data_IF_399648423706
#
_entry.id   IF_399648423706
#
_cell.length_a   1.000
_cell.length_b   1.000
_cell.length_c   1.000
_cell.angle_alpha   90.00
_cell.angle_beta   90.00
_cell.angle_gamma   90.00
#
_symmetry.space_group_name_H-M   'P 1'
#
loop_
_entity.id
_entity.type
_entity.pdbx_description
1 polymer ?
#
# COMPACT_ATOMS: atom_id res chain seq x y z
N UNK A 1 0.88 27.39 -12.82
CA UNK A 1 -0.13 26.10 -12.30
C UNK A 1 -0.62 25.30 -13.33
N UNK A 2 -1.58 25.84 -13.81
CA UNK A 2 -2.09 25.67 -15.40
C UNK A 2 -1.48 24.95 -16.43
N UNK A 3 -0.31 25.64 -16.82
CA UNK A 3 0.88 25.42 -17.94
C UNK A 3 1.48 24.18 -17.74
N UNK A 4 1.72 23.83 -16.25
CA UNK A 4 2.56 22.87 -16.27
C UNK A 4 1.50 21.27 -15.88
N UNK A 5 0.55 21.58 -15.39
CA UNK A 5 -0.82 20.21 -15.69
C UNK A 5 -0.98 19.91 -17.51
N UNK A 6 -1.23 20.78 -17.85
CA UNK A 6 -1.76 20.79 -19.34
C UNK A 6 -0.06 19.99 -19.99
N UNK A 7 0.92 20.64 -19.58
CA UNK A 7 2.31 19.92 -19.98
C UNK A 7 2.13 18.38 -19.98
N UNK A 8 2.24 18.09 -18.75
CA UNK A 8 1.93 16.73 -17.93
C UNK A 8 1.21 15.44 -18.89
N UNK A 9 -0.02 16.59 -18.55
CA UNK A 9 -1.31 15.51 -19.87
C UNK A 9 -1.20 15.21 -21.21
N UNK A 10 -0.21 16.27 -21.49
CA UNK A 10 0.33 16.23 -23.40
C UNK A 10 0.89 15.01 -23.28
N UNK A 11 2.05 14.37 -22.81
CA UNK A 11 3.02 13.68 -22.95
C UNK A 11 2.28 12.28 -23.36
N UNK A 12 0.64 12.03 -22.95
CA UNK A 12 -0.04 10.57 -22.79
C UNK A 12 0.12 10.61 -24.61
N UNK A 13 -0.21 11.69 -25.02
CA UNK A 13 -0.17 12.26 -26.55
C UNK A 13 0.99 12.37 -27.56
N UNK A 14 2.04 12.66 -26.58
CA UNK A 14 3.61 12.89 -27.19
C UNK A 14 3.96 11.36 -27.16
N UNK A 15 3.79 10.75 -26.33
CA UNK A 15 4.76 9.44 -26.23
C UNK A 15 3.01 8.16 -26.42
N UNK A 16 2.71 7.76 -27.51
CA UNK A 16 1.60 7.09 -27.58
C UNK A 16 1.34 5.56 -27.03
N UNK A 17 3.00 4.76 -27.08
CA UNK A 17 3.06 3.87 -26.53
C UNK A 17 3.17 4.21 -24.47
N UNK A 18 3.30 5.12 -24.03
CA UNK A 18 3.34 5.25 -22.53
C UNK A 18 1.95 5.95 -22.47
N UNK A 19 1.25 6.71 -22.70
CA UNK A 19 -0.05 6.84 -22.78
C UNK A 19 -0.97 5.15 -22.84
N UNK A 20 -0.32 4.33 -23.93
CA UNK A 20 -1.36 3.21 -23.72
C UNK A 20 -1.25 2.34 -22.35
N UNK A 21 0.29 2.39 -22.42
CA UNK A 21 0.55 1.87 -21.20
C UNK A 21 -0.36 2.50 -19.69
N UNK A 22 -0.47 3.42 -19.81
CA UNK A 22 -0.85 4.36 -18.23
C UNK A 22 -2.30 4.13 -18.11
N UNK A 23 -2.75 4.35 -19.53
CA UNK A 23 -4.50 4.30 -19.64
C UNK A 23 -4.75 2.40 -18.77
N UNK A 24 -3.87 1.99 -19.28
CA UNK A 24 -3.83 0.51 -19.03
C UNK A 24 -3.82 0.19 -17.58
N UNK A 25 -2.96 0.96 -17.08
CA UNK A 25 -2.32 0.71 -15.32
C UNK A 25 -3.49 1.16 -14.80
N UNK A 26 -4.17 2.52 -14.99
CA UNK A 26 -5.00 3.29 -14.47
C UNK A 26 -6.34 2.34 -14.12
N UNK A 27 -6.93 1.94 -15.31
CA UNK A 27 -8.17 0.78 -15.20
C UNK A 27 -7.69 -0.13 -14.78
N UNK A 28 -6.10 -0.68 -14.67
CA UNK A 28 -6.33 -2.07 -13.65
C UNK A 28 -5.82 -1.68 -11.95
N UNK A 29 -5.69 -0.42 -11.65
CA UNK A 29 -5.27 0.28 -10.42
C UNK A 29 -6.87 0.01 -10.31
N UNK A 30 -8.04 0.78 -10.85
CA UNK A 30 -9.30 0.71 -10.24
C UNK A 30 -9.91 -1.03 -10.27
N UNK A 31 -9.97 -1.91 -11.14
CA UNK A 31 -9.71 -2.87 -10.63
C UNK A 31 -9.13 -3.51 -9.25
N UNK A 32 -7.38 -3.36 -9.01
CA UNK A 32 -7.24 -3.72 -8.05
C UNK A 32 -8.15 -3.07 -7.19
N UNK A 33 -8.18 -2.21 -6.82
CA UNK A 33 -9.19 -1.62 -5.76
C UNK A 33 -10.46 -1.97 -5.38
N UNK A 34 -11.10 -2.52 -6.61
CA UNK A 34 -12.31 -3.30 -6.47
C UNK A 34 -12.46 -4.83 -5.92
N UNK A 35 -11.08 -5.36 -6.58
CA UNK A 35 -10.86 -6.91 -5.61
C UNK A 35 -10.66 -6.71 -3.91
N UNK A 36 -9.55 -5.31 -3.73
CA UNK A 36 -9.63 -4.84 -2.56
C UNK A 36 -10.85 -5.11 -1.39
N UNK A 37 -11.53 -4.55 -1.89
CA UNK A 37 -12.67 -4.24 -1.87
C UNK A 37 -14.13 -5.73 -1.20
N UNK A 38 -14.21 -5.81 -2.63
CA UNK A 38 -14.87 -6.75 -3.01
C UNK A 38 -14.66 -8.79 -2.56
N UNK A 39 -13.16 -9.10 -2.18
CA UNK A 39 -12.85 -10.02 -1.70
C UNK A 39 -13.28 -10.36 -0.39
N UNK A 40 -13.10 -8.95 0.62
CA UNK A 40 -12.84 -9.30 2.14
C UNK A 40 -14.65 -9.59 2.20
N UNK A 41 -15.51 -8.76 1.60
CA UNK A 41 -16.99 -8.39 2.04
C UNK A 41 -17.37 -9.65 1.06
N UNK A 42 -17.38 -10.12 0.37
CA UNK A 42 -17.74 -11.33 -0.26
C UNK A 42 -17.54 -13.09 0.53
N UNK A 43 -16.02 -13.06 1.18
CA UNK A 43 -16.04 -13.77 1.81
C UNK A 43 -16.64 -13.64 3.55
N UNK A 44 -17.00 -12.65 3.86
CA UNK A 44 -17.88 -12.14 4.66
C UNK A 44 -19.15 -12.67 4.28
N UNK A 45 -19.87 -12.41 3.54
CA UNK A 45 -21.04 -12.49 3.07
C UNK A 45 -21.57 -14.37 2.87
N UNK A 46 -20.51 -15.20 2.34
CA UNK A 46 -20.69 -16.32 2.42
C UNK A 46 -20.12 -17.25 3.51
N UNK A 47 -19.43 -16.39 4.42
CA UNK A 47 -19.22 -17.34 5.21
C UNK A 47 -19.70 -16.60 6.64
N UNK A 48 -19.80 -15.62 7.03
CA UNK A 48 -20.02 -14.82 8.40
C UNK A 48 -18.67 -15.11 9.20
N UNK A 49 -17.76 -16.04 8.88
CA UNK A 49 -16.53 -15.78 9.60
C UNK A 49 -14.87 -14.59 9.36
N UNK A 50 -15.29 -14.08 10.51
CA UNK A 50 -14.34 -12.82 10.41
C UNK A 50 -12.68 -13.31 10.78
N UNK A 51 -12.73 -14.37 10.82
CA UNK A 51 -11.02 -15.02 9.92
C UNK A 51 -10.51 -15.31 9.29
N UNK A 52 -12.00 -16.08 8.49
CA UNK A 52 -11.96 -16.60 7.22
C UNK A 52 -11.55 -15.09 5.80
N UNK A 53 -12.67 -14.02 6.47
CA UNK A 53 -12.37 -12.90 6.11
C UNK A 53 -11.14 -11.69 6.14
N UNK A 54 -10.18 -11.95 7.01
CA UNK A 54 -8.90 -11.49 7.71
C UNK A 54 -7.92 -12.27 6.51
N UNK A 55 -7.81 -13.93 6.65
CA UNK A 55 -7.40 -14.64 5.45
C UNK A 55 -7.56 -14.24 4.29
N UNK A 56 -8.20 -14.47 3.42
CA UNK A 56 -8.22 -13.92 2.20
C UNK A 56 -7.91 -12.55 2.03
N UNK A 57 -7.33 -11.64 2.98
CA UNK A 57 -6.40 -10.41 2.61
C UNK A 57 -5.03 -11.40 2.69
N UNK A 58 -4.89 -12.08 3.60
CA UNK A 58 -3.63 -12.52 3.74
C UNK A 58 -3.21 -13.20 2.11
N UNK A 59 -4.27 -14.14 1.75
CA UNK A 59 -3.44 -14.55 0.75
C UNK A 59 -3.48 -13.50 -0.49
N UNK A 60 -3.73 -12.23 -0.76
CA UNK A 60 -3.41 -11.74 -1.60
C UNK A 60 -1.93 -11.03 -1.39
N UNK A 61 -1.53 -10.61 0.15
CA UNK A 61 -0.57 -10.10 0.39
C UNK A 61 0.78 -10.58 0.49
N UNK A 62 0.73 -11.40 1.40
CA UNK A 62 1.73 -12.78 1.79
C UNK A 62 2.67 -13.05 0.72
N UNK A 63 1.98 -13.23 -0.83
CA UNK A 63 2.55 -14.35 -1.62
C UNK A 63 3.67 -13.53 -2.60
N UNK A 64 2.95 -12.45 -2.79
CA UNK A 64 3.36 -10.99 -3.54
C UNK A 64 5.28 -10.12 -2.95
N UNK A 65 5.20 -10.63 -0.94
CA UNK A 65 6.14 -10.35 -0.67
C UNK A 65 7.35 -11.65 -1.12
N UNK A 66 6.89 -13.04 -1.13
CA UNK A 66 7.82 -14.13 -1.45
C UNK A 66 7.79 -14.07 -2.68
N UNK A 67 7.08 -13.56 -3.66
CA UNK A 67 7.54 -13.58 -5.04
C UNK A 67 8.58 -12.49 -5.80
N UNK A 68 8.42 -11.44 -4.65
CA UNK A 68 8.72 -10.34 -5.15
C UNK A 68 10.22 -10.41 -6.02
N UNK A 69 10.95 -11.30 -4.96
CA UNK A 69 12.97 -11.61 -5.31
C UNK A 69 12.94 -12.24 -6.52
N UNK A 70 12.14 -13.04 -6.73
CA UNK A 70 12.13 -14.53 -8.27
C UNK A 70 11.51 -13.15 -9.03
N UNK A 71 10.68 -12.31 -9.34
CA UNK A 71 10.30 -12.09 -10.04
C UNK A 71 11.12 -10.27 -10.62
N UNK A 72 12.26 -10.10 -9.56
CA UNK A 72 12.92 -9.35 -10.21
C UNK A 72 14.05 -9.70 -11.08
N UNK A 73 14.13 -11.02 -10.56
CA UNK A 73 15.06 -11.97 -11.61
C UNK A 73 14.50 -12.20 -13.00
N UNK A 74 13.34 -12.70 -12.77
CA UNK A 74 12.90 -13.13 -14.46
C UNK A 74 12.62 -11.86 -15.16
N UNK A 75 12.30 -10.56 -14.55
CA UNK A 75 12.21 -9.35 -15.41
C UNK A 75 13.69 -9.03 -15.68
N UNK A 76 15.09 -9.24 -15.18
CA UNK A 76 16.48 -9.12 -15.75
C UNK A 76 16.52 -10.20 -16.81
N UNK A 77 15.58 -11.15 -16.97
CA UNK A 77 15.90 -12.18 -18.06
C UNK A 77 15.09 -12.16 -19.12
N UNK A 78 13.51 -11.56 -19.37
CA UNK A 78 12.48 -11.65 -20.33
C UNK A 78 12.32 -10.37 -20.19
N UNK A 79 11.69 -9.66 -21.62
CA UNK A 79 11.22 -8.35 -21.92
C UNK A 79 9.89 -8.22 -20.60
N UNK A 80 10.45 -6.97 -20.15
CA UNK A 80 9.20 -6.23 -19.29
C UNK A 80 7.58 -6.71 -19.25
N UNK A 81 7.88 -6.25 -20.65
CA UNK A 81 6.37 -5.75 -21.32
C UNK A 81 5.62 -7.37 -21.37
N UNK A 82 6.59 -8.19 -21.84
CA UNK A 82 6.00 -9.55 -21.52
C UNK A 82 5.57 -10.43 -20.37
N UNK A 83 6.33 -10.02 -19.37
CA UNK A 83 6.04 -10.08 -18.09
C UNK A 83 4.96 -9.31 -17.33
N UNK A 84 4.59 -8.01 -18.36
CA UNK A 84 3.57 -7.74 -17.81
C UNK A 84 2.09 -8.42 -18.39
N UNK A 85 2.36 -9.00 -19.77
CA UNK A 85 0.93 -9.33 -20.37
C UNK A 85 0.55 -10.77 -19.78
N UNK A 86 2.04 -11.42 -19.88
CA UNK A 86 1.50 -12.68 -19.10
C UNK A 86 1.26 -12.25 -17.18
N UNK A 87 1.38 -11.32 -16.64
CA UNK A 87 0.86 -11.29 -15.32
C UNK A 87 -0.56 -11.21 -15.49
N UNK A 88 -0.69 -9.96 -16.14
CA UNK A 88 -1.79 -9.48 -16.83
C UNK A 88 -3.59 -10.84 -16.78
N UNK A 89 -2.68 -11.20 -18.00
CA UNK A 89 -3.39 -12.63 -19.25
C UNK A 89 -3.75 -13.64 -17.62
N UNK A 90 -2.96 -13.96 -16.60
CA UNK A 90 -2.93 -14.83 -15.65
C UNK A 90 -4.00 -14.43 -14.93
N UNK A 91 -3.76 -13.39 -14.19
CA UNK A 91 -4.91 -12.80 -13.54
C UNK A 91 -6.09 -12.68 -13.96
N UNK A 92 -6.10 -12.09 -15.21
CA UNK A 92 -7.33 -12.06 -15.90
C UNK A 92 -8.42 -13.78 -15.72
N UNK A 93 -7.43 -14.62 -15.49
CA UNK A 93 -8.39 -16.34 -15.65
C UNK A 93 -8.31 -16.43 -14.67
N UNK A 94 -6.94 -16.17 -13.65
CA UNK A 94 -7.57 -16.75 -12.00
C UNK A 94 -8.84 -15.77 -11.39
N UNK A 95 -8.67 -14.79 -11.37
CA UNK A 95 -9.66 -13.82 -11.02
C UNK A 95 -10.85 -14.04 -11.40
N UNK A 96 -10.80 -13.84 -13.08
CA UNK A 96 -12.26 -14.48 -13.59
C UNK A 96 -12.88 -15.66 -13.42
N UNK A 97 -12.53 -16.74 -13.03
CA UNK A 97 -12.54 -17.96 -12.73
C UNK A 97 -13.21 -17.87 -11.33
N UNK A 98 -13.48 -16.99 -10.45
CA UNK A 98 -14.15 -16.71 -8.88
C UNK A 98 -15.54 -16.90 -9.60
N UNK A 99 -16.20 -15.83 -10.26
CA UNK A 99 -17.28 -15.70 -11.10
C UNK A 99 -18.01 -16.19 -11.23
N UNK A 100 -17.23 -16.92 -12.22
CA UNK A 100 -17.59 -18.47 -13.08
C UNK A 100 -17.82 -19.61 -11.92
N UNK A 101 -17.16 -19.95 -11.06
CA UNK A 101 -17.01 -20.80 -10.32
C UNK A 101 -18.56 -21.09 -9.18
N UNK A 102 -18.64 -19.45 -8.77
CA UNK A 102 -19.31 -19.22 -8.22
C UNK A 102 -21.19 -19.22 -8.69
N UNK A 103 -20.64 -19.18 -9.67
CA UNK A 103 -22.29 -18.53 -10.93
C UNK A 103 -22.48 -20.36 -11.00
N UNK A 104 -21.89 -21.37 -11.09
CA UNK A 104 -22.23 -22.41 -11.61
C UNK A 104 -22.57 -23.23 -9.72
N UNK A 105 -22.30 -22.66 -9.48
CA UNK A 105 -22.67 -23.12 -7.63
C UNK A 105 -21.40 -24.17 -6.93
N UNK A 106 -20.23 -24.06 -7.97
CA UNK A 106 -19.12 -24.90 -7.83
C UNK A 106 -17.75 -24.17 -6.86
N UNK A 107 -18.21 -22.69 -6.64
CA UNK A 107 -17.38 -22.27 -5.60
C UNK A 107 -16.95 -22.95 -4.32
N UNK A 108 -15.86 -23.61 -3.64
CA UNK A 108 -15.73 -23.76 -2.24
C UNK A 108 -14.21 -22.90 -2.02
N UNK A 109 -14.71 -22.66 -0.67
CA UNK A 109 -13.53 -21.73 0.29
C UNK A 109 -12.03 -21.64 0.12
N UNK A 110 -11.72 -23.00 -0.01
CA UNK A 110 -10.91 -23.60 -0.33
C UNK A 110 -10.09 -22.97 -1.43
N UNK A 111 -10.75 -23.13 -2.70
CA UNK A 111 -10.57 -22.87 -4.32
C UNK A 111 -11.03 -21.40 -3.96
N UNK A 112 -11.58 -20.32 -3.45
CA UNK A 112 -11.40 -18.95 -3.16
C UNK A 112 -9.73 -18.64 -2.56
N UNK A 113 -9.71 -19.27 -1.61
CA UNK A 113 -8.18 -18.84 -0.76
C UNK A 113 -7.25 -19.35 -2.09
N UNK A 114 -7.08 -20.55 -2.96
CA UNK A 114 -6.16 -21.04 -3.42
C UNK A 114 -6.13 -19.95 -4.73
N UNK A 115 -7.27 -19.33 -5.34
CA UNK A 115 -7.43 -18.65 -6.68
C UNK A 115 -6.73 -17.32 -6.24
N UNK A 116 -6.87 -16.35 -5.33
CA UNK A 116 -6.39 -15.40 -4.27
C UNK A 116 -4.99 -15.61 -4.38
N UNK A 117 -4.64 -16.43 -3.61
CA UNK A 117 -3.33 -16.71 -3.56
C UNK A 117 -1.84 -16.97 -4.86
N UNK A 118 -2.81 -17.49 -5.82
CA UNK A 118 -2.27 -17.44 -7.26
C UNK A 118 -2.09 -15.79 -7.75
N UNK A 119 -3.27 -15.20 -7.63
CA UNK A 119 -3.13 -13.78 -8.11
C UNK A 119 -2.30 -13.02 -7.04
N UNK A 120 -2.30 -13.34 -5.80
CA UNK A 120 -1.08 -12.48 -4.97
C UNK A 120 -0.09 -12.69 -5.80
N UNK A 121 0.96 -13.76 -5.89
CA UNK A 121 1.92 -14.13 -6.06
C UNK A 121 2.33 -13.42 -7.92
N UNK A 122 1.47 -12.71 -8.60
CA UNK A 122 1.79 -12.25 -9.96
C UNK A 122 1.74 -10.93 -9.33
N UNK A 123 1.40 -9.92 -8.59
CA UNK A 123 1.12 -8.65 -8.29
C UNK A 123 2.51 -7.70 -8.49
N UNK A 124 3.49 -8.53 -7.99
CA UNK A 124 4.96 -8.01 -8.05
C UNK A 124 5.50 -8.07 -9.60
N UNK A 125 5.08 -8.44 -10.27
CA UNK A 125 5.29 -8.61 -11.42
C UNK A 125 5.11 -7.13 -12.39
N UNK A 126 3.80 -6.95 -12.14
CA UNK A 126 3.10 -5.55 -13.16
C UNK A 126 3.84 -4.42 -12.31
N UNK A 127 4.10 -4.43 -11.13
CA UNK A 127 4.83 -3.36 -10.42
C UNK A 127 6.48 -2.84 -10.80
N UNK A 128 7.09 -4.32 -10.89
CA UNK A 128 8.15 -4.16 -10.76
C UNK A 128 8.58 -3.68 -12.53
N UNK A 129 7.76 -4.63 -13.41
CA UNK A 129 7.91 -4.53 -14.82
C UNK A 129 7.51 -2.83 -15.31
N UNK A 130 6.47 -2.61 -14.81
CA UNK A 130 6.12 -0.75 -15.06
C UNK A 130 7.24 -0.05 -15.34
N UNK A 131 8.04 -0.01 -13.61
CA UNK A 131 9.10 0.87 -13.03
C UNK A 131 10.26 0.59 -14.23
N UNK A 132 10.26 -0.78 -14.52
CA UNK A 132 11.61 -0.78 -15.78
C UNK A 132 11.72 -0.48 -16.97
N UNK A 133 10.07 -0.59 -17.24
CA UNK A 133 10.06 0.18 -18.63
C UNK A 133 10.03 1.75 -19.34
N UNK A 134 9.42 2.21 -18.01
CA UNK A 134 8.90 3.49 -17.48
C UNK A 134 10.33 4.12 -18.83
N UNK A 135 11.41 4.46 -17.58
CA UNK A 135 12.46 5.10 -18.46
C UNK A 135 12.73 4.98 -20.40
N UNK A 136 12.26 3.87 -20.83
CA UNK A 136 12.63 3.60 -22.21
C UNK A 136 11.38 3.84 -23.08
N UNK A 137 10.32 4.72 -22.25
CA UNK A 137 8.92 4.84 -22.90
C UNK A 137 8.88 6.63 -23.21
N UNK A 138 9.80 7.33 -22.40
CA UNK A 138 9.79 8.99 -22.01
C UNK A 138 11.22 9.13 -22.57
N UNK A 139 11.19 10.48 -22.56
CA UNK A 139 12.89 11.22 -22.70
C UNK A 139 12.99 11.40 -20.93
N UNK A 140 14.26 11.36 -20.94
CA UNK A 140 15.22 11.75 -19.43
C UNK A 140 14.39 12.95 -18.90
N UNK A 141 14.21 14.31 -20.14
CA UNK A 141 13.81 15.53 -19.15
C UNK A 141 12.32 15.11 -19.09
N UNK A 142 11.30 14.07 -19.56
CA UNK A 142 9.60 14.08 -19.15
C UNK A 142 9.32 12.93 -18.01
N UNK A 143 10.80 12.02 -17.38
CA UNK A 143 10.34 11.11 -16.63
C UNK A 143 9.91 11.73 -14.93
N UNK A 144 10.16 12.72 -14.56
CA UNK A 144 9.37 13.33 -13.67
C UNK A 144 8.30 13.48 -14.09
N UNK A 145 7.46 14.13 -15.25
CA UNK A 145 5.77 14.40 -15.13
C UNK A 145 5.56 13.03 -15.60
N UNK A 146 6.33 11.90 -16.26
CA UNK A 146 5.40 10.76 -16.35
C UNK A 146 5.66 9.84 -14.93
N UNK A 147 6.17 10.08 -14.19
CA UNK A 147 6.38 9.84 -12.22
C UNK A 147 4.90 10.45 -11.77
N UNK A 148 4.80 11.66 -12.24
CA UNK A 148 3.70 12.50 -11.58
C UNK A 148 2.47 11.68 -12.18
N UNK A 149 2.25 11.42 -13.18
CA UNK A 149 1.17 10.67 -13.70
C UNK A 149 0.52 9.71 -13.25
N UNK A 150 1.66 8.52 -12.79
CA UNK A 150 2.03 7.47 -12.46
C UNK A 150 1.57 7.53 -10.51
N UNK A 151 2.04 8.22 -10.31
CA UNK A 151 1.51 8.62 -8.48
C UNK A 151 -0.21 9.10 -8.94
N UNK A 152 -0.74 10.27 -9.46
CA UNK A 152 -1.61 10.62 -9.88
C UNK A 152 -2.76 9.46 -9.59
N UNK A 153 -2.23 8.36 -10.80
CA UNK A 153 -3.59 7.11 -10.90
C UNK A 153 -3.57 6.36 -9.35
N UNK A 154 -2.46 6.33 -9.32
CA UNK A 154 -2.69 5.99 -7.71
C UNK A 154 -3.54 6.27 -6.74
N UNK A 155 -3.34 7.39 -6.38
CA UNK A 155 -3.88 8.44 -5.01
C UNK A 155 -5.48 8.58 -5.54
N UNK A 156 -5.74 8.25 -7.48
CA UNK A 156 -7.33 8.31 -7.93
C UNK A 156 -7.53 7.35 -7.38
N UNK A 157 -6.91 5.66 -7.36
CA UNK A 157 -7.66 4.43 -7.44
C UNK A 157 -7.68 4.52 -5.67
N UNK A 158 -7.03 4.57 -4.92
CA UNK A 158 -6.96 4.57 -3.67
C UNK A 158 -8.45 5.43 -2.98
N UNK A 159 -8.58 6.74 -3.64
CA UNK A 159 -9.33 7.60 -2.70
C UNK A 159 -10.88 7.43 -3.69
N UNK A 160 -11.14 7.09 -4.58
CA UNK A 160 -12.39 6.68 -5.91
C UNK A 160 -12.95 5.53 -5.88
N UNK A 161 -11.57 4.40 -5.77
CA UNK A 161 -11.85 3.05 -5.95
C UNK A 161 -12.69 2.43 -5.04
N UNK A 162 -12.28 2.37 -3.78
CA UNK A 162 -12.93 1.82 -2.95
C UNK A 162 -14.78 1.86 -2.86
N UNK A 163 -14.70 3.39 -2.72
CA UNK A 163 -16.09 4.19 -2.90
C UNK A 163 -17.12 3.30 -4.31
N UNK A 164 -16.46 3.69 -5.24
CA UNK A 164 -17.29 2.87 -6.39
C UNK A 164 -17.14 1.83 -6.19
N UNK A 165 -16.37 0.32 -5.74
CA UNK A 165 -16.28 -0.78 -5.77
C UNK A 165 -17.43 -1.07 -5.10
N UNK A 166 -17.90 -0.23 -3.55
CA UNK A 166 -18.65 -0.38 -2.67
C UNK A 166 -20.14 -0.08 -2.75
N UNK A 167 -20.47 0.68 -4.20
CA UNK A 167 -21.29 0.88 -5.04
C UNK A 167 -21.90 -0.41 -5.67
N UNK A 168 -21.08 -0.65 -6.75
CA UNK A 168 -20.56 -1.78 -7.46
C UNK A 168 -21.28 -3.15 -6.85
N UNK A 169 -20.10 -3.56 -5.66
CA UNK A 169 -20.75 -4.58 -4.80
C UNK A 169 -22.47 -4.74 -4.26
N UNK A 170 -22.46 -3.68 -4.47
CA UNK A 170 -23.76 -3.37 -3.49
C UNK A 170 -25.21 -3.69 -4.47
N UNK A 171 -24.72 -3.26 -6.39
CA UNK A 171 -25.97 -2.66 -6.71
C UNK A 171 -25.88 -4.51 -7.81
N UNK A 172 -24.55 -5.07 -7.93
CA UNK A 172 -24.15 -6.23 -8.85
C UNK A 172 -23.45 -7.49 -8.14
N UNK A 173 -23.43 -7.43 -7.02
CA UNK A 173 -22.62 -8.54 -5.71
C UNK A 173 -21.55 -8.40 -5.98
N UNK A 174 -20.96 -9.10 -5.13
CA UNK A 174 -19.12 -9.02 -4.58
C UNK A 174 -18.66 -9.70 -6.50
N UNK A 175 -19.22 -10.97 -6.87
CA UNK A 175 -18.39 -11.86 -7.93
C UNK A 175 -18.67 -10.70 -9.06
N UNK A 176 -19.60 -10.17 -9.53
CA UNK A 176 -20.08 -9.49 -10.52
C UNK A 176 -18.63 -8.52 -10.96
N UNK A 177 -18.29 -7.66 -9.47
CA UNK A 177 -17.22 -7.07 -9.60
C UNK A 177 -15.63 -7.26 -9.71
N UNK A 178 -15.29 -8.88 -9.46
CA UNK A 178 -14.96 -9.45 -9.68
C UNK A 178 -14.56 -9.88 -11.20
N UNK A 179 -15.64 -10.17 -11.51
CA UNK A 179 -15.63 -10.28 -13.12
C UNK A 179 -15.06 -9.08 -13.87
N UNK A 180 -15.37 -7.50 -13.53
CA UNK A 180 -15.10 -6.08 -14.03
C UNK A 180 -13.67 -6.37 -13.66
N UNK A 181 -13.03 -6.62 -12.53
CA UNK A 181 -11.68 -6.62 -12.20
C UNK A 181 -10.77 -6.99 -12.83
N UNK A 182 -11.32 -8.55 -13.27
CA UNK A 182 -10.73 -9.49 -14.31
C UNK A 182 -10.50 -9.17 -15.99
N UNK A 183 -11.60 -8.39 -16.06
CA UNK A 183 -11.60 -7.14 -17.45
C UNK A 183 -10.26 -6.09 -17.63
N UNK A 184 -10.36 -6.07 -16.28
CA UNK A 184 -9.34 -4.95 -16.21
C UNK A 184 -7.93 -5.36 -16.41
N UNK A 185 -7.26 -5.90 -16.11
CA UNK A 185 -6.18 -7.02 -16.23
C UNK A 185 -6.49 -7.42 -17.71
N UNK A 186 -7.34 -7.90 -17.82
CA UNK A 186 -7.94 -8.15 -19.48
C UNK A 186 -6.71 -7.20 -20.53
N UNK A 187 -7.13 -5.86 -20.40
CA UNK A 187 -7.13 -4.46 -20.57
C UNK A 187 -5.43 -3.85 -20.74
N UNK A 188 -5.37 -4.26 -19.73
CA UNK A 188 -3.49 -4.11 -18.90
C UNK A 188 -2.50 -4.92 -20.03
N UNK A 189 -3.21 -6.18 -19.63
CA UNK A 189 -2.15 -7.45 -20.72
C UNK A 189 -2.45 -6.91 -22.50
N UNK A 190 -3.75 -6.53 -22.93
CA UNK A 190 -3.60 -6.05 -24.28
C UNK A 190 -2.64 -4.49 -24.62
N UNK A 191 -2.46 -3.87 -23.44
CA UNK A 191 -1.91 -2.37 -23.36
C UNK A 191 -0.49 -2.79 -23.45
N UNK A 192 -0.23 -3.75 -22.69
CA UNK A 192 1.70 -3.96 -22.54
C UNK A 192 2.08 -4.76 -23.82
N UNK A 193 0.97 -5.93 -24.27
CA UNK A 193 1.45 -5.92 -25.91
C UNK A 193 1.35 -5.10 -27.03
N UNK A 194 1.12 -4.16 -26.98
CA UNK A 194 0.99 -3.21 -27.95
C UNK A 194 2.01 -2.15 -27.62
N UNK A 195 3.00 -2.32 -26.44
CA UNK A 195 4.44 -1.60 -26.95
C UNK A 195 5.37 -1.92 -27.53
N UNK A 196 6.25 -0.90 -28.07
CA UNK A 196 7.30 -1.91 -29.16
C UNK A 196 8.48 -2.44 -28.38
N UNK A 197 8.93 -3.59 -28.93
CA UNK A 197 10.11 -4.14 -27.98
C UNK A 197 11.10 -3.08 -27.67
N UNK A 198 11.46 -2.82 -26.86
CA UNK A 198 12.52 -1.93 -25.98
C UNK A 198 14.13 -2.74 -25.80
N UNK A 199 15.09 -2.23 -26.59
CA UNK A 199 16.26 -2.53 -26.52
C UNK A 199 16.53 -2.36 -25.09
N UNK A 200 17.13 -3.13 -24.43
CA UNK A 200 17.34 -3.30 -23.10
C UNK A 200 18.72 -2.73 -22.53
N UNK A 201 18.77 -1.64 -21.41
CA UNK A 201 19.36 -1.22 -20.54
C UNK A 201 20.01 -1.92 -19.56
N UNK A 202 20.89 -2.55 -19.27
CA UNK A 202 21.77 -3.35 -18.33
C UNK A 202 21.15 -2.94 -17.19
N UNK A 203 20.28 -3.31 -16.16
CA UNK A 203 20.40 -3.21 -15.34
C UNK A 203 22.01 -3.72 -14.15
N UNK A 204 22.31 -2.53 -13.08
CA UNK A 204 22.98 -3.05 -11.86
C UNK A 204 23.08 -3.98 -11.60
N UNK A 205 23.78 -5.39 -11.55
CA UNK A 205 23.07 -6.18 -10.67
C UNK A 205 23.19 -5.61 -8.74
N UNK A 206 22.50 -6.04 -8.17
CA UNK A 206 22.51 -5.49 -6.56
C UNK A 206 23.56 -6.44 -6.00
N UNK A 207 24.08 -6.13 -5.26
CA UNK A 207 24.94 -6.93 -4.92
C UNK A 207 24.51 -7.77 -3.19
N UNK A 208 24.69 -8.80 -3.52
CA UNK A 208 23.66 -9.51 -2.08
C UNK A 208 24.61 -9.38 -0.49
N UNK A 209 25.95 -8.96 -1.01
CA UNK A 209 27.25 -8.26 0.33
C UNK A 209 26.33 -6.73 1.01
N UNK A 210 25.96 -6.24 -0.03
CA UNK A 210 24.98 -4.70 0.00
C UNK A 210 24.09 -4.92 1.03
N UNK A 211 23.50 -5.84 1.27
CA UNK A 211 22.23 -6.48 1.77
C UNK A 211 22.53 -6.64 3.29
N UNK A 212 23.15 -7.38 3.59
CA UNK A 212 23.49 -7.98 4.85
C UNK A 212 24.57 -6.75 5.78
N UNK A 213 25.29 -6.31 4.99
CA UNK A 213 25.79 -4.53 5.63
C UNK A 213 24.62 -3.51 5.94
N UNK A 214 23.23 -3.71 4.94
CA UNK A 214 22.31 -3.05 5.31
C UNK A 214 22.14 -3.23 6.68
N UNK A 215 21.32 -4.29 7.32
CA UNK A 215 21.08 -5.31 7.93
C UNK A 215 21.72 -4.69 9.37
N UNK A 216 23.03 -4.85 9.24
CA UNK A 216 23.99 -4.58 10.55
C UNK A 216 23.59 -2.94 10.84
N UNK A 217 23.89 -1.80 10.10
CA UNK A 217 23.43 -0.75 10.04
C UNK A 217 22.50 -0.35 10.31
N UNK A 218 21.15 -1.08 10.32
CA UNK A 218 19.86 -0.73 10.82
C UNK A 218 20.21 -0.86 12.58
N UNK A 219 20.95 -1.49 13.03
CA UNK A 219 21.52 -1.70 14.34
C UNK A 219 22.07 -0.98 14.76
N UNK A 220 23.13 -0.72 14.52
CA UNK A 220 24.25 0.23 14.99
C UNK A 220 23.91 1.80 14.81
N UNK A 221 23.50 2.42 13.78
CA UNK A 221 23.41 3.52 13.50
C UNK A 221 22.09 3.91 14.73
N UNK A 222 21.58 4.38 15.23
CA UNK A 222 20.58 4.76 16.69
C UNK A 222 19.53 5.49 16.24
N UNK A 223 19.73 6.65 15.45
CA UNK A 223 18.54 7.46 14.86
C UNK A 223 18.04 6.20 13.53
N UNK A 224 18.52 5.12 13.32
CA UNK A 224 18.22 3.88 11.93
C UNK A 224 17.25 3.44 12.73
N UNK A 225 18.18 2.84 14.21
CA UNK A 225 17.22 1.50 14.75
C UNK A 225 15.79 2.17 15.30
N UNK A 226 15.95 3.41 15.90
CA UNK A 226 14.36 3.94 16.50
C UNK A 226 13.66 4.60 15.62
N UNK A 227 13.82 4.84 14.56
CA UNK A 227 12.94 5.08 13.41
C UNK A 227 12.09 4.20 12.94
N UNK A 228 13.36 2.96 12.70
CA UNK A 228 12.56 1.27 11.90
C UNK A 228 11.61 0.93 13.19
N UNK A 229 12.06 0.73 14.45
CA UNK A 229 11.44 0.25 15.34
C UNK A 229 10.02 0.93 15.25
N UNK A 230 9.57 2.43 15.56
CA UNK A 230 8.30 3.07 15.51
C UNK A 230 7.58 2.73 14.22
N UNK A 231 8.81 2.59 13.25
CA UNK A 231 7.74 2.57 11.73
C UNK A 231 7.41 1.09 11.96
N UNK A 232 7.65 0.30 12.15
CA UNK A 232 7.44 -1.47 11.84
C UNK A 232 6.36 -1.38 12.94
N UNK A 233 6.25 -0.76 14.03
CA UNK A 233 4.52 -0.90 14.99
C UNK A 233 3.54 -0.13 14.41
N UNK A 234 3.62 0.70 13.49
CA UNK A 234 3.25 2.17 12.68
C UNK A 234 2.67 0.97 11.99
N UNK A 235 3.22 0.51 10.69
CA UNK A 235 2.97 -0.53 9.49
C UNK A 235 2.37 -1.64 10.54
N UNK A 236 2.46 -2.29 11.57
CA UNK A 236 2.32 -3.13 11.95
C UNK A 236 0.47 -3.07 12.60
N UNK A 237 0.32 -2.23 13.24
CA UNK A 237 -0.85 -1.85 14.08
C UNK A 237 -2.21 -1.15 12.33
N UNK A 238 -1.64 -1.28 11.53
CA UNK A 238 -2.36 -1.11 9.71
C UNK A 238 -2.96 -2.33 9.88
N UNK A 239 -2.80 -3.40 9.88
CA UNK A 239 -2.90 -4.56 9.48
C UNK A 239 -4.28 -4.89 10.57
N UNK A 240 -4.00 -4.93 12.26
CA UNK A 240 -5.24 -5.42 12.61
C UNK A 240 -6.81 -4.78 12.34
N UNK A 241 -6.31 -3.05 11.70
CA UNK A 241 -7.66 -2.20 11.30
C UNK A 241 -8.62 -3.07 9.78
N UNK A 242 -6.95 -3.24 9.50
CA UNK A 242 -7.56 -3.41 7.89
C UNK A 242 -8.23 -5.12 7.46
N UNK A 243 -8.26 -5.84 9.11
CA UNK A 243 -9.21 -7.14 8.85
C UNK A 243 -10.07 -7.21 9.40
N UNK A 244 -10.17 -5.82 10.79
CA UNK A 244 -11.01 -6.01 11.22
C UNK A 244 -12.39 -4.73 10.76
N UNK A 245 -11.82 -4.00 9.62
CA UNK A 245 -12.78 -2.51 9.36
C UNK A 245 -13.92 -3.47 8.06
N UNK A 246 -14.04 -4.28 7.37
CA UNK A 246 -15.05 -4.89 7.15
C UNK A 246 -16.17 -5.84 8.06
N UNK A 247 -15.48 -6.41 8.72
CA UNK A 247 -16.78 -7.14 10.04
C UNK A 247 -17.58 -5.97 10.49
N UNK A 248 -16.37 -4.47 11.23
CA UNK A 248 -16.79 -3.30 11.86
C UNK A 248 -17.80 -2.73 11.66
N UNK A 249 -18.24 -2.61 9.94
CA UNK A 249 -18.82 -2.03 8.64
C UNK A 249 -20.37 -2.86 9.06
N UNK A 250 -19.72 -4.22 8.70
CA UNK A 250 -21.57 -4.92 8.66
C UNK A 250 -22.10 -5.31 9.99
N UNK A 251 -21.30 -5.73 10.76
CA UNK A 251 -22.04 -5.85 12.61
C UNK A 251 -22.62 -4.41 13.37
N UNK A 252 -21.24 -3.79 13.48
CA UNK A 252 -21.31 -2.17 14.21
C UNK A 252 -22.00 -1.31 13.75
N UNK A 253 -21.91 -0.58 12.04
CA UNK A 253 -22.26 0.24 11.34
C UNK A 253 -23.52 -0.04 11.14
N UNK A 254 -23.64 -1.22 10.82
CA UNK A 254 -24.74 -2.01 10.32
C UNK A 254 -25.16 -1.35 8.58
N UNK A 255 -23.86 -1.19 7.73
CA UNK A 255 -23.59 -0.95 6.44
C UNK A 255 -23.67 -1.59 5.40
N UNK A 256 -24.09 -1.63 4.61
CA UNK A 256 -23.77 -2.26 2.71
C UNK A 256 -22.29 -1.84 2.58
N UNK A 257 -22.36 -2.81 1.38
CA UNK A 257 -20.56 -2.50 0.93
C UNK A 257 -20.02 -1.09 0.64
N UNK A 258 -21.38 -0.63 0.70
CA UNK A 258 -21.31 1.09 0.23
C UNK A 258 -20.32 1.72 0.97
N UNK A 259 -20.83 1.38 2.53
CA UNK A 259 -20.11 2.00 3.69
C UNK A 259 -18.85 1.74 3.89
N UNK A 260 -18.78 0.32 3.85
CA UNK A 260 -17.23 -0.34 3.93
C UNK A 260 -16.47 0.39 2.96
N UNK A 261 -16.60 0.75 1.74
CA UNK A 261 -16.04 1.46 0.23
C UNK A 261 -15.42 2.98 1.25
N UNK A 262 -17.24 3.81 1.51
CA UNK A 262 -16.56 4.94 2.00
C UNK A 262 -15.26 5.02 3.27
N UNK A 263 -15.64 4.03 4.20
CA UNK A 263 -14.37 3.96 4.80
C UNK A 263 -13.10 4.10 4.39
N UNK A 264 -12.52 3.08 3.43
CA UNK A 264 -11.72 3.30 3.46
C UNK A 264 -11.21 4.53 2.26
N UNK A 265 -12.52 5.16 1.65
CA UNK A 265 -12.06 5.99 0.36
C UNK A 265 -11.65 7.80 1.78
N UNK A 266 -12.78 7.74 2.69
CA UNK A 266 -12.24 8.54 4.00
C UNK A 266 -10.82 8.55 4.57
N UNK A 267 -9.77 7.50 4.53
CA UNK A 267 -8.78 7.17 4.70
C UNK A 267 -7.95 7.82 4.05
N UNK A 268 -8.14 7.38 2.77
CA UNK A 268 -7.34 7.68 1.68
C UNK A 268 -7.24 9.14 0.91
N UNK A 269 -8.71 9.68 1.46
CA UNK A 269 -8.54 11.50 0.94
C UNK A 269 -7.39 11.81 2.52
N UNK A 270 -7.93 11.41 3.30
CA UNK A 270 -6.86 12.14 4.74
C UNK A 270 -5.00 11.66 4.12
N UNK A 271 -4.54 10.60 4.25
CA UNK A 271 -3.53 10.36 3.55
C UNK A 271 -3.27 11.56 2.59
N UNK A 272 -4.16 11.36 1.20
CA UNK A 272 -3.67 12.46 0.27
C UNK A 272 -3.38 14.18 0.75
N UNK A 273 -4.15 14.69 1.62
CA UNK A 273 -4.14 15.76 2.43
C UNK A 273 -2.80 15.57 3.35
N UNK A 274 -2.63 14.60 3.97
CA UNK A 274 -1.36 14.29 4.69
C UNK A 274 0.05 14.61 3.92
N UNK A 275 0.30 13.34 2.97
CA UNK A 275 1.03 13.85 1.93
C UNK A 275 1.53 15.14 1.76
N UNK A 276 0.28 15.67 1.09
CA UNK A 276 0.67 17.13 0.76
C UNK A 276 0.59 18.06 1.54
N UNK A 277 0.31 17.76 2.84
CA UNK A 277 0.95 18.90 3.97
C UNK A 277 2.27 18.49 4.32
N UNK A 278 3.19 17.53 4.33
CA UNK A 278 3.99 16.99 4.72
C UNK A 278 5.14 18.02 4.33
N UNK A 279 5.09 18.15 2.91
CA UNK A 279 6.36 19.22 2.47
C UNK A 279 6.49 20.35 3.45
N UNK A 280 4.86 21.30 3.61
CA UNK A 280 5.00 22.39 4.13
C UNK A 280 5.35 22.30 5.81
N UNK A 281 4.96 20.76 6.32
CA UNK A 281 4.99 20.74 7.75
C UNK A 281 6.49 20.48 8.52
N UNK A 282 7.24 19.70 7.35
CA UNK A 282 8.68 19.21 7.50
C UNK A 282 9.46 20.28 7.76
N UNK A 283 9.10 21.97 6.56
CA UNK A 283 9.96 22.68 7.19
C UNK A 283 9.91 23.03 8.42
N UNK A 284 8.80 23.15 9.05
CA UNK A 284 8.18 24.17 10.41
C UNK A 284 8.10 23.16 11.55
N UNK A 285 8.28 22.16 11.79
CA UNK A 285 8.50 21.29 12.61
C UNK A 285 9.55 20.29 12.98
N UNK A 286 9.82 19.85 14.54
CA UNK A 286 11.18 18.92 14.99
C UNK A 286 10.88 17.49 14.32
N UNK A 287 11.52 17.18 13.19
CA UNK A 287 11.33 15.75 12.80
C UNK A 287 11.19 14.85 13.43
N UNK A 288 11.99 14.91 14.95
CA UNK A 288 12.20 13.82 15.56
C UNK A 288 10.91 13.98 16.60
N UNK A 289 10.68 14.63 16.99
CA UNK A 289 9.28 14.64 17.76
C UNK A 289 8.28 14.38 16.64
N UNK A 290 8.17 14.97 15.57
CA UNK A 290 6.85 14.61 14.63
C UNK A 290 6.21 13.08 14.43
N UNK A 291 7.47 12.67 13.91
CA UNK A 291 7.15 11.01 13.82
C UNK A 291 6.58 10.47 15.29
N UNK A 292 7.09 10.20 16.15
CA UNK A 292 6.02 9.56 17.75
C UNK A 292 4.58 10.04 17.66
N UNK A 293 5.18 11.51 17.52
CA UNK A 293 3.25 12.57 17.75
C UNK A 293 2.82 11.94 16.94
N UNK A 294 3.06 11.41 15.40
CA UNK A 294 2.13 11.19 14.23
C UNK A 294 1.51 10.03 14.86
N UNK A 295 2.49 8.77 14.94
CA UNK A 295 2.40 7.35 15.26
C UNK A 295 1.28 7.73 16.63
N UNK A 296 1.36 8.24 17.44
CA UNK A 296 -0.02 9.10 18.65
C UNK A 296 -0.73 9.27 18.04
N UNK A 297 -0.90 10.01 17.68
CA UNK A 297 -2.29 10.75 16.82
C UNK A 297 -2.86 10.17 15.92
N UNK A 298 -2.01 8.91 15.27
CA UNK A 298 -2.88 7.93 14.00
C UNK A 298 -3.64 7.10 15.37
N UNK A 299 -3.09 6.33 16.46
CA UNK A 299 -3.39 5.60 17.39
C UNK A 299 -4.97 6.50 17.95
N UNK A 300 -4.88 7.29 18.13
CA UNK A 300 -5.65 8.35 19.04
C UNK A 300 -7.22 9.20 18.18
N UNK A 301 -6.80 8.51 17.15
CA UNK A 301 -7.91 8.56 15.54
C UNK A 301 -8.59 7.38 15.88
N UNK A 302 -7.93 6.36 15.61
CA UNK A 302 -8.68 4.86 15.49
C UNK A 302 -9.16 4.42 16.86
N UNK A 303 -8.87 4.81 18.28
CA UNK A 303 -9.29 4.48 19.49
C UNK A 303 -10.61 4.96 19.26
N UNK A 304 -11.02 5.69 19.11
CA UNK A 304 -12.78 6.31 19.28
C UNK A 304 -13.56 5.58 18.26
N UNK A 305 -12.92 5.01 17.28
CA UNK A 305 -13.99 4.00 16.25
C UNK A 305 -14.53 2.86 17.12
N UNK A 306 -13.60 2.16 18.21
CA UNK A 306 -14.10 1.55 18.74
C UNK A 306 -15.83 1.49 19.16
N UNK A 307 -15.91 2.80 19.67
CA UNK A 307 -16.98 3.46 20.37
C UNK A 307 -18.02 3.97 19.40
N UNK A 308 -17.62 4.23 18.02
CA UNK A 308 -19.07 4.90 17.82
C UNK A 308 -19.59 4.00 16.71
N UNK A 309 -20.89 4.33 16.51
CA UNK A 309 -22.11 3.13 15.45
C UNK A 309 -22.36 4.28 14.48
N UNK A 310 -22.06 5.29 13.81
CA UNK A 310 -21.98 5.83 12.52
C UNK A 310 -21.43 6.21 11.61
N UNK A 311 -21.85 5.62 10.61
CA UNK A 311 -21.01 5.39 9.36
C UNK A 311 -19.80 7.03 9.50
N UNK A 312 -20.47 8.25 9.33
CA UNK A 312 -20.02 9.42 8.89
C UNK A 312 -19.01 9.57 10.57
N UNK A 313 -19.08 9.26 11.74
CA UNK A 313 -18.35 9.17 12.69
C UNK A 313 -16.96 8.48 12.21
N UNK A 314 -17.34 7.73 11.72
CA UNK A 314 -15.94 6.46 11.75
C UNK A 314 -15.21 6.93 10.26
N UNK A 315 -16.22 7.11 9.21
CA UNK A 315 -15.49 7.90 8.02
C UNK A 315 -14.23 9.26 8.44
N UNK A 316 -14.69 10.36 9.49
CA UNK A 316 -14.31 11.29 9.92
C UNK A 316 -13.20 10.91 10.63
N UNK A 317 -12.75 10.10 11.50
CA UNK A 317 -12.22 9.78 12.36
C UNK A 317 -10.96 9.13 11.68
N UNK A 318 -11.66 7.86 10.50
CA UNK A 318 -10.34 7.45 9.23
C UNK A 318 -9.51 8.58 8.59
N UNK A 319 -10.39 9.46 8.14
CA UNK A 319 -10.05 10.96 7.78
C UNK A 319 -9.03 11.50 8.21
N UNK A 320 -8.80 11.45 9.42
CA UNK A 320 -8.05 12.13 10.26
C UNK A 320 -7.15 11.39 10.82
N UNK A 321 -6.92 9.68 10.81
CA UNK A 321 -6.52 8.59 10.92
C UNK A 321 -5.28 8.71 10.11
N UNK A 322 -5.86 8.61 8.30
CA UNK A 322 -5.75 8.59 7.03
C UNK A 322 -4.36 9.91 6.91
N UNK A 323 -4.84 11.37 7.35
CA UNK A 323 -3.77 12.44 7.60
C UNK A 323 -2.58 12.27 7.82
N UNK A 324 -2.74 11.85 9.03
CA UNK A 324 -1.53 11.24 10.25
C UNK A 324 -0.60 9.92 9.25
N UNK A 325 -1.35 8.95 8.57
CA UNK A 325 -0.84 7.80 7.70
C UNK A 325 0.32 8.54 6.49
N UNK A 326 -0.71 9.72 5.76
CA UNK A 326 0.03 10.60 4.76
C UNK A 326 1.35 10.86 5.01
N UNK A 327 1.43 12.10 6.15
CA UNK A 327 2.14 12.65 7.03
C UNK A 327 3.91 11.58 7.61
N UNK A 328 3.51 10.56 7.93
CA UNK A 328 4.59 9.79 8.53
C UNK A 328 5.57 9.05 7.53
N UNK A 329 5.09 8.79 6.18
CA UNK A 329 6.45 8.35 5.46
C UNK A 329 7.17 9.20 5.02
N UNK A 330 7.03 10.85 4.24
CA UNK A 330 7.57 11.65 3.42
C UNK A 330 8.48 12.44 4.83
N UNK A 331 7.95 12.68 5.98
CA UNK A 331 8.58 13.22 6.94
C UNK A 331 9.79 12.53 7.49
N UNK A 332 9.89 11.19 7.62
CA UNK A 332 10.83 9.85 7.96
C UNK A 332 11.66 9.98 7.02
N UNK A 333 11.71 9.57 5.96
CA UNK A 333 12.00 9.58 4.59
C UNK A 333 13.22 11.06 4.59
N UNK A 334 12.53 11.87 4.90
CA UNK A 334 13.37 13.57 5.08
C UNK A 334 14.24 13.05 6.04
N UNK A 335 13.89 12.80 7.93
CA UNK A 335 14.57 12.71 8.74
C UNK A 335 16.04 11.70 8.22
N UNK A 336 15.36 10.51 8.36
CA UNK A 336 16.69 9.83 7.28
C UNK A 336 17.88 10.42 6.87
N UNK A 337 17.44 11.03 5.29
CA UNK A 337 17.88 11.66 4.31
C UNK A 337 18.86 12.46 5.21
N UNK A 338 18.32 13.31 6.05
CA UNK A 338 19.29 14.21 6.66
C UNK A 338 20.75 13.39 7.60
N UNK A 339 19.89 12.75 8.65
CA UNK A 339 20.68 11.90 9.34
C UNK A 339 21.66 10.53 9.22
N UNK A 340 21.63 10.52 7.68
CA UNK A 340 22.18 9.03 7.66
C UNK A 340 23.42 9.57 6.12
N UNK A 341 25.02 8.69 6.72
CA UNK A 341 25.46 9.43 5.13
C UNK A 341 25.14 9.09 3.88
N UNK A 342 25.07 10.02 2.69
CA UNK A 342 24.96 9.36 1.29
C UNK A 342 25.09 8.33 0.97
N UNK A 343 26.62 7.73 0.95
CA UNK A 343 27.26 6.52 0.61
C UNK A 343 26.01 5.15 1.74
N UNK A 344 25.53 5.67 2.29
CA UNK A 344 24.85 4.30 3.27
C UNK A 344 23.37 4.44 3.51
N UNK A 345 22.84 5.65 2.33
CA UNK A 345 21.14 6.06 2.27
C UNK A 345 20.96 4.23 1.47
N UNK A 346 21.26 4.66 0.57
CA UNK A 346 20.56 2.74 -0.51
C UNK A 346 20.91 1.82 0.60
N UNK A 347 21.75 1.11 1.33
CA UNK A 347 21.47 0.45 1.99
C UNK A 347 20.65 0.21 3.30
N UNK A 348 20.52 1.39 3.83
CA UNK A 348 19.82 1.33 5.24
C UNK A 348 18.45 1.34 4.37
N UNK A 349 18.15 2.02 3.00
CA UNK A 349 16.38 1.98 2.96
C UNK A 349 15.97 0.77 2.18
N UNK A 350 16.76 -0.13 1.74
CA UNK A 350 16.76 -1.28 1.02
C UNK A 350 16.66 -2.48 2.92
N UNK A 351 17.77 -2.38 3.17
CA UNK A 351 17.14 -3.30 4.69
C UNK A 351 16.11 -3.40 4.95
N UNK A 352 16.16 -1.53 5.86
CA UNK A 352 14.78 -1.25 6.09
C UNK A 352 13.27 -1.66 5.06
N UNK A 353 13.38 -1.32 3.83
CA UNK A 353 12.35 -1.90 2.88
C UNK A 353 11.69 -3.20 3.64
N UNK A 354 12.87 -4.23 3.03
CA UNK A 354 12.79 -5.42 3.44
C UNK A 354 11.56 -6.02 4.91
N UNK A 355 12.44 -5.14 6.06
CA UNK A 355 11.83 -5.35 7.17
C UNK A 355 10.15 -4.82 7.41
N UNK A 356 10.21 -3.41 6.68
CA UNK A 356 8.87 -3.07 6.65
C UNK A 356 7.74 -3.53 6.11
N UNK A 357 7.70 -3.81 5.08
CA UNK A 357 7.22 -5.12 4.12
C UNK A 357 6.48 -5.81 4.34
N UNK A 358 6.94 -6.74 5.54
CA UNK A 358 6.32 -7.67 6.62
C UNK A 358 5.43 -7.40 7.71
N UNK A 359 5.57 -5.91 7.75
CA UNK A 359 4.56 -4.88 9.19
C UNK A 359 3.28 -5.21 8.89
N UNK A 360 2.97 -4.91 7.83
CA UNK A 360 1.43 -5.09 7.36
C UNK A 360 0.38 -6.43 7.55
N UNK A 361 1.33 -7.14 6.98
CA UNK A 361 0.97 -8.80 6.57
C UNK A 361 0.65 -9.78 8.25
N UNK A 362 2.06 -9.12 8.68
CA UNK A 362 1.61 -9.83 10.11
C UNK A 362 0.76 -9.24 11.08
N UNK A 363 0.87 -7.63 11.25
CA UNK A 363 -0.16 -7.00 12.02
C UNK A 363 -1.96 -8.12 11.44
N UNK A 364 -1.95 -8.11 10.03
CA UNK A 364 -3.35 -8.25 9.41
C UNK A 364 -3.37 -10.47 10.13
N UNK A 365 -2.44 -11.36 9.89
CA UNK A 365 -2.57 -12.02 10.44
C UNK A 365 -3.08 -12.04 11.86
N UNK A 366 -2.05 -11.34 12.76
CA UNK A 366 -2.23 -11.13 14.12
C UNK A 366 -3.64 -10.88 14.64
N UNK A 367 -4.26 -9.87 13.74
CA UNK A 367 -5.97 -9.34 13.55
C UNK A 367 -6.68 -10.22 13.26
N UNK A 368 -6.51 -10.98 12.22
CA UNK A 368 -7.39 -12.49 11.96
C UNK A 368 -7.57 -13.38 12.89
N UNK A 369 -6.47 -13.88 13.54
CA UNK A 369 -6.43 -14.72 14.97
C UNK A 369 -7.17 -14.02 15.77
N UNK A 370 -7.07 -12.63 16.29
CA UNK A 370 -7.94 -12.11 17.33
C UNK A 370 -9.07 -12.05 16.99
N UNK A 371 -9.86 -11.89 15.67
CA UNK A 371 -11.30 -12.05 15.48
C UNK A 371 -12.16 -13.01 15.70
N UNK A 372 -11.23 -14.10 15.60
CA UNK A 372 -12.06 -15.09 16.00
C UNK A 372 -12.34 -15.43 17.88
N UNK A 373 -11.86 -15.02 18.32
CA UNK A 373 -12.02 -14.87 20.05
C UNK A 373 -12.60 -12.78 20.60
N UNK A 374 -11.91 -11.85 19.60
CA UNK A 374 -12.58 -11.05 20.98
C UNK A 374 -13.37 -9.80 19.48
N UNK A 375 -14.17 -9.29 19.39
CA UNK A 375 -15.15 -8.44 18.38
C UNK A 375 -14.00 -7.68 18.11
N UNK A 376 -14.50 -7.39 16.49
CA UNK A 376 -13.87 -5.91 15.96
C UNK A 376 -13.51 -4.61 16.32
N UNK A 377 -14.27 -4.10 17.06
CA UNK A 377 -13.94 -3.24 18.11
C UNK A 377 -12.91 -2.75 18.88
N UNK A 378 -12.86 -4.05 19.25
CA UNK A 378 -11.64 -4.50 20.27
C UNK A 378 -10.38 -4.73 19.33
N UNK A 379 -10.40 -5.34 18.50
CA UNK A 379 -9.18 -5.39 17.63
C UNK A 379 -8.66 -4.09 17.07
N UNK A 380 -9.54 -2.74 16.66
CA UNK A 380 -9.41 -1.86 16.15
C UNK A 380 -8.63 -1.09 17.51
N UNK A 381 -8.91 -0.83 18.36
CA UNK A 381 -8.65 -0.91 20.06
C UNK A 381 -7.23 -1.56 20.09
N UNK A 382 -6.82 -2.46 19.90
CA UNK A 382 -5.56 -3.11 19.98
C UNK A 382 -4.92 -2.14 19.22
N UNK A 383 -4.92 -2.34 17.88
CA UNK A 383 -4.30 -1.91 16.89
C UNK A 383 -3.90 -0.20 17.65
N UNK A 384 -5.03 0.90 18.03
CA UNK A 384 -4.82 1.89 18.14
C UNK A 384 -4.21 1.73 19.24
N UNK A 385 -4.32 1.04 20.45
CA UNK A 385 -3.13 1.54 21.73
C UNK A 385 -1.64 0.74 21.81
N UNK A 386 -1.38 0.11 20.68
CA UNK A 386 -0.37 -0.14 20.37
C UNK A 386 0.50 1.31 19.38
N UNK A 387 0.17 1.82 19.27
CA UNK A 387 0.30 2.93 18.07
C UNK A 387 0.43 3.88 18.83
N UNK A 388 -0.57 3.94 19.83
CA UNK A 388 -0.57 5.59 21.04
C UNK A 388 0.81 4.92 22.33
N UNK A 389 0.90 3.71 22.36
CA UNK A 389 2.04 3.30 23.38
C UNK A 389 3.42 3.68 22.64
N UNK A 390 3.56 3.05 21.54
CA UNK A 390 4.51 3.65 20.84
C UNK A 390 5.09 4.72 20.75
N UNK A 391 4.22 5.66 20.65
CA UNK A 391 4.06 7.13 19.93
C UNK A 391 4.59 7.77 21.43
N UNK A 392 3.95 7.58 22.96
CA UNK A 392 4.61 8.06 23.91
C UNK A 392 5.87 7.67 24.22
N UNK A 393 6.31 6.25 23.92
CA UNK A 393 7.33 5.87 24.47
C UNK A 393 8.43 6.51 23.73
N UNK A 394 8.13 6.82 22.08
CA UNK A 394 9.10 7.52 21.36
C UNK A 394 8.91 9.15 21.97
N UNK A 395 8.11 9.73 22.29
CA UNK A 395 8.13 11.03 22.72
C UNK A 395 8.84 11.22 24.13
N UNK A 396 8.91 10.30 25.06
CA UNK A 396 9.57 10.25 25.94
C UNK A 396 11.20 9.87 25.82
N UNK A 397 11.48 9.42 24.71
CA UNK A 397 12.67 8.96 24.71
C UNK A 397 13.75 10.25 24.27
N UNK A 398 14.86 10.09 24.80
CA UNK A 398 15.62 11.17 24.83
C UNK A 398 16.37 11.34 22.97
N UNK A 399 16.37 10.20 22.42
CA UNK A 399 16.71 9.85 20.98
C UNK A 399 16.17 10.77 20.46
N UNK A 400 14.92 11.08 19.84
CA UNK A 400 13.96 11.62 19.21
C UNK A 400 14.25 13.26 19.83
N UNK A 401 14.23 13.39 21.18
CA UNK A 401 14.46 14.82 21.11
C UNK A 401 15.98 15.63 20.71
N UNK A 402 16.69 14.77 20.86
CA UNK A 402 18.05 14.71 20.49
C UNK A 402 18.09 15.34 18.76
N UNK A 403 17.67 14.04 17.99
CA UNK A 403 17.15 14.33 16.74
C UNK A 403 16.77 15.62 15.64
N UNK A 404 16.09 16.48 17.08
CA UNK A 404 15.19 17.80 16.82
C UNK A 404 16.23 18.89 16.34
N UNK A 405 17.18 18.90 17.02
CA UNK A 405 18.40 19.89 17.02
C UNK A 405 18.64 20.01 15.42
N UNK A 406 19.02 21.43 14.57
CA UNK A 406 18.94 21.41 13.73
C UNK A 406 20.73 21.07 13.14
N UNK A 407 21.22 20.19 12.16
CA UNK A 407 22.34 19.82 12.03
C UNK A 407 24.03 20.56 12.44
N UNK A 408 23.65 21.97 12.09
CA UNK A 408 25.14 22.46 12.82
C UNK A 408 25.26 22.55 14.01
N UNK A 409 24.65 21.71 15.28
CA UNK A 409 25.09 21.81 16.72
C UNK A 409 24.96 20.23 16.66
N UNK A 410 25.42 19.18 15.78
CA UNK A 410 26.03 17.84 16.16
C UNK A 410 26.91 17.93 15.91
N UNK A 411 27.90 18.02 16.34
CA UNK A 411 29.60 17.34 16.89
C UNK A 411 29.47 15.93 17.09
N UNK A 412 30.15 15.93 16.14
CA UNK A 412 30.32 14.20 15.86
C UNK A 412 31.07 13.88 17.64
N UNK A 413 30.95 13.11 18.47
CA UNK A 413 31.26 12.87 19.36
C UNK A 413 31.99 11.23 19.69
N UNK A 414 32.95 12.03 18.27
CA UNK A 414 34.24 10.39 18.73
C UNK A 414 34.35 10.10 20.25
N UNK A 415 34.21 8.73 20.44
CA UNK A 415 34.54 7.87 21.15
C UNK A 415 34.74 6.38 21.04
#
# INVERSE_FOLDING_TARGET
MNSQIWHTFNLLYRYPAFGRLWLGRLISLFGDSFTLIALPWFVLQITGSAPATAGILLTLQLPAILTSMVIGSLIDRFQPRSIIALDNGLRTLIVGLIPILYGFGMLELWMLFLLTFLAGMLVPATEVGLRTILPDLVEDRDLDAANMLWSFSLNLSLIVGPAVAGVLIASFGGPSVLLIDAATFAVMAVAALRIPNVERRKTLKQDPLSERLGLRQLWDIKIVRYTTLLCLVFFFSYGPLEAALPIYSDAILQTDARGYGLLWSALAVGALIGTLSSTILSRRVRLGLALPLIAFLWGASLLPIAFVNQLWQACGLLLLGGLMWGLYTPMETTLLQRNVPKEQLGRVFGARSTLLTGGSPLGLAVGGILLAYVPSTSVIAFSALACILVGLSGLAAPTFREMSLPAAEFKFVEK
#
